data_IF_642334817164
#
_entry.id   IF_642334817164
#
_cell.length_a   1.000
_cell.length_b   1.000
_cell.length_c   1.000
_cell.angle_alpha   90.00
_cell.angle_beta   90.00
_cell.angle_gamma   90.00
#
_symmetry.space_group_name_H-M   'P 1'
#
loop_
_entity.id
_entity.type
_entity.pdbx_description
1 polymer ?
#
# COMPACT_ATOMS: atom_id res chain seq x y z
N UNK A 1 28.40 -17.39 72.22
CA UNK A 1 28.41 -18.71 71.21
C UNK A 1 27.44 -18.69 70.17
N UNK A 2 28.69 -18.96 68.68
CA UNK A 2 28.44 -20.33 67.96
C UNK A 2 26.58 -20.96 68.08
N UNK A 3 26.14 -20.40 66.03
CA UNK A 3 26.90 -21.23 65.06
C UNK A 3 25.76 -20.35 63.75
N UNK A 4 26.13 -19.93 62.86
CA UNK A 4 26.53 -19.89 61.81
C UNK A 4 25.30 -20.46 61.34
N UNK A 5 25.42 -20.75 59.24
CA UNK A 5 24.26 -19.84 58.88
C UNK A 5 23.71 -20.77 57.92
N UNK A 6 22.07 -19.74 57.16
CA UNK A 6 21.40 -20.46 55.88
C UNK A 6 21.99 -19.65 55.10
N UNK A 7 22.47 -20.84 54.16
CA UNK A 7 22.63 -20.38 52.71
C UNK A 7 22.20 -21.29 51.73
N UNK A 8 20.86 -21.71 51.19
CA UNK A 8 20.79 -21.95 49.72
C UNK A 8 20.28 -21.40 48.94
N UNK A 9 20.85 -21.93 47.67
CA UNK A 9 19.91 -21.76 46.44
C UNK A 9 19.60 -19.84 46.01
N UNK A 10 20.71 -19.51 45.35
CA UNK A 10 20.58 -18.50 43.79
C UNK A 10 20.94 -19.53 42.65
N UNK A 11 20.67 -20.77 42.45
CA UNK A 11 21.06 -21.57 41.13
C UNK A 11 20.00 -21.90 40.38
N UNK A 12 19.28 -21.09 39.80
CA UNK A 12 18.18 -21.11 38.06
C UNK A 12 18.19 -20.11 37.43
N UNK A 13 19.03 -19.94 36.94
CA UNK A 13 18.97 -18.43 35.86
C UNK A 13 19.94 -18.68 34.54
N UNK A 14 20.66 -20.00 34.47
CA UNK A 14 21.74 -20.26 32.99
C UNK A 14 21.08 -20.43 31.84
N UNK A 15 19.61 -21.44 31.91
CA UNK A 15 19.55 -22.50 30.98
C UNK A 15 18.80 -22.12 30.15
N UNK A 16 18.29 -20.47 30.05
CA UNK A 16 17.40 -20.36 28.94
C UNK A 16 17.64 -19.30 28.11
N UNK A 17 19.30 -18.97 28.10
CA UNK A 17 19.58 -18.09 27.19
C UNK A 17 20.60 -18.64 25.83
N UNK A 18 20.27 -20.06 25.92
CA UNK A 18 20.87 -21.44 24.53
C UNK A 18 19.74 -22.07 23.88
N UNK A 19 18.77 -21.46 23.58
CA UNK A 19 17.71 -22.00 22.80
C UNK A 19 17.34 -21.43 21.97
N UNK A 20 17.74 -19.74 21.59
CA UNK A 20 17.62 -18.79 21.01
C UNK A 20 17.97 -18.86 19.49
N UNK A 21 19.30 -19.51 19.21
CA UNK A 21 19.30 -19.93 17.80
C UNK A 21 18.98 -20.54 17.11
N UNK A 22 18.28 -21.97 17.96
CA UNK A 22 17.74 -22.88 17.11
C UNK A 22 16.21 -22.36 16.84
N UNK A 23 15.29 -21.92 16.99
CA UNK A 23 14.06 -21.22 16.53
C UNK A 23 13.96 -20.47 14.97
N UNK A 24 15.31 -19.95 14.58
CA UNK A 24 15.51 -19.57 13.50
C UNK A 24 15.52 -20.53 11.97
N UNK A 25 15.74 -21.75 12.35
CA UNK A 25 16.39 -22.58 11.57
C UNK A 25 14.88 -23.83 11.12
N UNK A 26 13.93 -23.73 11.86
CA UNK A 26 12.80 -24.53 11.28
C UNK A 26 11.71 -23.33 10.44
N UNK A 27 11.68 -22.37 10.67
CA UNK A 27 10.81 -21.95 9.43
C UNK A 27 11.63 -21.37 8.50
N UNK A 28 12.45 -21.89 7.59
CA UNK A 28 12.43 -21.11 5.94
C UNK A 28 11.50 -21.69 5.22
N UNK A 29 10.52 -19.92 4.96
CA UNK A 29 9.31 -20.33 4.29
C UNK A 29 9.92 -21.00 2.74
N UNK A 30 8.55 -21.88 2.45
CA UNK A 30 9.44 -22.41 1.03
C UNK A 30 8.22 -21.94 0.14
N UNK A 31 9.77 -21.16 -0.88
CA UNK A 31 9.85 -20.44 -1.57
C UNK A 31 9.53 -21.19 -2.65
N UNK A 32 10.13 -22.45 -3.26
CA UNK A 32 9.91 -23.05 -4.23
C UNK A 32 8.59 -22.76 -4.92
N UNK A 33 8.86 -22.21 -6.42
CA UNK A 33 7.90 -22.19 -7.07
C UNK A 33 7.71 -20.68 -6.97
N UNK A 34 8.08 -19.70 -6.49
CA UNK A 34 7.82 -17.92 -5.95
C UNK A 34 9.03 -17.80 -6.94
N UNK A 35 8.71 -16.64 -7.74
CA UNK A 35 9.45 -15.45 -8.16
C UNK A 35 9.19 -14.14 -8.43
N UNK A 36 9.75 -13.54 -8.16
CA UNK A 36 9.72 -12.07 -8.19
C UNK A 36 9.84 -10.71 -9.14
N UNK A 37 9.02 -9.86 -9.21
CA UNK A 37 8.65 -9.16 -10.35
C UNK A 37 9.00 -7.65 -10.34
N UNK A 38 9.61 -7.07 -10.53
CA UNK A 38 9.58 -5.30 -10.62
C UNK A 38 8.18 -4.91 -10.28
N UNK A 39 7.41 -4.15 -9.92
CA UNK A 39 6.26 -3.52 -10.07
C UNK A 39 6.22 -2.32 -9.90
N UNK A 40 5.31 -1.26 -10.88
CA UNK A 40 5.48 0.09 -10.44
C UNK A 40 3.98 0.40 -9.79
N UNK A 41 3.99 -0.18 -8.72
CA UNK A 41 2.59 0.02 -7.65
C UNK A 41 2.67 0.46 -6.30
N UNK A 42 3.80 1.72 -6.10
CA UNK A 42 3.43 2.92 -5.08
C UNK A 42 2.67 3.84 -5.25
N UNK A 43 2.15 4.04 -3.93
CA UNK A 43 0.84 5.44 -4.15
C UNK A 43 1.50 6.22 -4.56
N UNK A 44 1.06 7.38 -5.36
CA UNK A 44 1.43 8.40 -5.25
C UNK A 44 1.40 9.25 -4.20
N UNK A 45 0.26 9.27 -3.49
CA UNK A 45 -0.48 10.12 -2.39
C UNK A 45 0.56 9.62 -0.95
N UNK A 46 0.70 8.09 -0.96
CA UNK A 46 1.77 7.79 -0.29
C UNK A 46 3.10 7.16 -0.41
N UNK A 47 3.93 7.80 -0.86
CA UNK A 47 5.06 7.25 -1.64
C UNK A 47 5.70 5.61 -0.89
N UNK A 48 6.15 5.97 0.75
CA UNK A 48 6.07 5.00 1.25
C UNK A 48 5.57 3.34 1.13
N UNK A 49 4.60 3.05 0.91
CA UNK A 49 3.65 2.07 0.43
C UNK A 49 3.04 2.05 -1.00
N UNK A 50 2.74 0.75 -1.28
CA UNK A 50 1.90 0.24 -2.41
C UNK A 50 0.49 0.41 -2.71
N UNK A 51 -0.18 1.01 -3.49
CA UNK A 51 -1.54 1.51 -3.73
C UNK A 51 -2.43 0.63 -4.08
N UNK A 52 -2.62 0.02 -3.02
CA UNK A 52 -4.01 -1.29 -2.60
C UNK A 52 -5.23 -1.46 -3.70
N UNK A 53 -5.39 -0.33 -3.87
CA UNK A 53 -6.63 0.41 -4.98
C UNK A 53 -5.74 -0.47 -6.16
N UNK A 54 -5.14 -0.32 -6.33
CA UNK A 54 -4.44 -0.52 -7.90
C UNK A 54 -4.00 -1.83 -7.75
N UNK A 55 -3.26 -2.26 -7.02
CA UNK A 55 -2.66 -3.59 -6.63
C UNK A 55 -3.73 -4.87 -6.39
N UNK A 56 -4.98 -4.86 -6.04
CA UNK A 56 -5.70 -5.21 -5.84
C UNK A 56 -6.23 -6.58 -6.73
N UNK A 57 -6.50 -5.85 -8.10
CA UNK A 57 -6.78 -6.07 -9.87
C UNK A 57 -5.51 -6.60 -9.98
N UNK A 58 -4.69 -6.40 -9.97
CA UNK A 58 -3.85 -7.34 -10.87
C UNK A 58 -3.20 -8.06 -10.00
N UNK A 59 -3.15 -8.26 -8.51
CA UNK A 59 -3.12 -9.35 -8.13
C UNK A 59 -4.01 -10.79 -7.95
N UNK A 60 -5.43 -10.08 -8.37
CA UNK A 60 -6.55 -11.20 -9.03
C UNK A 60 -6.18 -11.41 -9.90
N UNK A 61 -6.06 -10.72 -10.85
CA UNK A 61 -6.06 -10.88 -12.10
C UNK A 61 -5.21 -12.16 -12.69
N UNK A 62 -3.70 -12.02 -12.12
CA UNK A 62 -2.69 -13.02 -11.92
C UNK A 62 -3.30 -14.15 -11.48
N UNK A 63 -3.78 -14.33 -10.17
CA UNK A 63 -5.03 -15.33 -9.82
C UNK A 63 -6.00 -16.37 -10.50
N UNK A 64 -6.62 -15.32 -11.75
CA UNK A 64 -7.47 -15.89 -12.49
C UNK A 64 -6.62 -17.18 -13.27
N UNK A 65 -6.01 -16.84 -13.63
CA UNK A 65 -4.77 -17.51 -14.15
C UNK A 65 -4.49 -18.79 -13.69
N UNK A 66 -5.37 -19.15 -12.88
CA UNK A 66 -5.32 -20.95 -12.26
C UNK A 66 -4.74 -21.86 -12.63
N UNK A 67 -4.49 -21.83 -13.60
CA UNK A 67 -3.89 -23.41 -14.05
C UNK A 67 -1.99 -23.42 -13.96
N UNK A 68 -1.49 -22.25 -13.62
CA UNK A 68 -0.44 -21.73 -13.78
C UNK A 68 0.06 -20.79 -12.54
N UNK A 69 -0.90 -20.01 -11.94
CA UNK A 69 -0.40 -19.11 -11.05
C UNK A 69 -1.48 -20.39 -9.60
N UNK A 70 -0.35 -20.30 -8.24
CA UNK A 70 -0.88 -20.70 -7.00
C UNK A 70 -1.48 -19.77 -6.35
N UNK A 71 -0.86 -18.16 -6.33
CA UNK A 71 -0.89 -17.29 -5.87
C UNK A 71 0.16 -16.00 -6.24
N UNK A 72 -0.58 -14.58 -5.79
CA UNK A 72 0.33 -13.09 -5.94
C UNK A 72 0.18 -12.77 -4.71
N UNK A 73 1.33 -11.74 -4.32
CA UNK A 73 1.84 -10.98 -3.40
C UNK A 73 2.32 -10.02 -4.11
N UNK A 74 1.92 -8.63 -3.05
CA UNK A 74 2.28 -7.18 -3.20
C UNK A 74 3.67 -7.20 -2.19
N UNK A 75 4.71 -6.45 -2.19
CA UNK A 75 5.34 -5.87 -1.10
C UNK A 75 4.66 -4.68 -0.42
N UNK A 76 5.11 -4.36 0.40
CA UNK A 76 4.22 -3.21 1.18
C UNK A 76 4.53 -2.33 0.77
N UNK A 77 6.12 -1.74 0.40
CA UNK A 77 6.31 -0.87 -0.61
C UNK A 77 5.58 -0.20 -2.03
N UNK A 78 4.99 -1.59 -2.83
CA UNK A 78 4.64 -1.88 -4.00
C UNK A 78 5.33 -1.93 -5.19
N UNK A 79 6.45 -1.94 -4.86
CA UNK A 79 7.61 -2.27 -5.82
C UNK A 79 8.47 -3.45 -6.52
N UNK A 80 7.45 -4.48 -5.83
CA UNK A 80 8.03 -6.15 -6.02
C UNK A 80 6.60 -6.57 -6.06
N UNK A 81 6.22 -7.75 -6.82
CA UNK A 81 4.81 -8.48 -6.59
C UNK A 81 6.08 -9.76 -6.59
N UNK A 82 5.37 -10.76 -5.64
CA UNK A 82 5.68 -12.19 -5.77
C UNK A 82 4.34 -12.98 -6.25
N UNK A 83 4.85 -13.95 -6.96
CA UNK A 83 3.66 -14.95 -7.23
C UNK A 83 4.19 -16.15 -7.53
N UNK A 84 3.16 -17.26 -6.97
CA UNK A 84 4.07 -18.88 -6.77
C UNK A 84 3.17 -19.56 -7.87
N UNK A 85 3.84 -20.26 -9.06
CA UNK A 85 3.60 -20.43 -10.15
C UNK A 85 3.48 -22.20 -9.36
N UNK A 86 2.49 -22.60 -10.62
CA UNK A 86 2.23 -23.95 -9.96
C UNK A 86 3.00 -25.06 -11.18
N UNK A 87 4.18 -25.98 -10.40
CA UNK A 87 4.93 -26.41 -10.82
C UNK A 87 5.98 -26.12 -11.71
N UNK A 88 6.36 -26.98 -12.71
CA UNK A 88 7.23 -26.38 -13.64
C UNK A 88 6.48 -25.82 -15.14
N UNK A 89 6.57 -24.67 -14.56
CA UNK A 89 5.53 -23.23 -16.18
C UNK A 89 6.88 -23.06 -15.89
N UNK A 90 7.30 -22.95 -18.11
CA UNK A 90 8.35 -22.36 -18.70
C UNK A 90 8.02 -20.89 -17.92
N UNK A 91 9.28 -20.52 -18.73
CA UNK A 91 9.47 -18.74 -18.16
C UNK A 91 8.99 -17.98 -19.42
N UNK A 92 9.02 -19.11 -20.70
CA UNK A 92 8.41 -18.14 -21.32
C UNK A 92 6.81 -18.01 -21.27
N UNK A 93 5.61 -18.96 -20.97
CA UNK A 93 4.34 -18.86 -20.02
C UNK A 93 4.32 -17.98 -19.09
N UNK A 94 5.30 -18.03 -18.61
CA UNK A 94 5.44 -16.96 -17.42
C UNK A 94 5.56 -15.62 -17.85
N UNK A 95 6.23 -15.41 -18.78
CA UNK A 95 6.21 -14.02 -19.19
C UNK A 95 5.11 -13.47 -20.27
N UNK A 96 4.34 -14.58 -20.72
CA UNK A 96 3.22 -14.38 -21.32
C UNK A 96 2.22 -14.05 -20.42
N UNK A 97 1.68 -14.65 -19.63
CA UNK A 97 0.55 -14.39 -18.37
C UNK A 97 1.03 -12.84 -18.11
N UNK A 98 2.16 -12.90 -17.12
CA UNK A 98 2.25 -11.43 -16.91
C UNK A 98 2.47 -10.12 -17.42
N UNK A 99 2.80 -10.43 -18.89
CA UNK A 99 2.18 -9.34 -20.11
C UNK A 99 1.04 -9.17 -19.81
N UNK A 100 -0.03 -10.21 -20.07
CA UNK A 100 -0.97 -10.35 -20.27
C UNK A 100 -1.72 -9.38 -19.12
N UNK A 101 -1.67 -9.96 -17.91
CA UNK A 101 -2.18 -8.82 -17.03
C UNK A 101 -1.67 -7.60 -16.49
N UNK A 102 -0.18 -7.21 -16.77
CA UNK A 102 -0.18 -5.97 -17.05
C UNK A 102 0.04 -5.20 -17.95
N UNK A 103 -0.83 -5.63 -19.10
CA UNK A 103 -0.86 -4.63 -19.85
C UNK A 103 -2.39 -4.57 -19.56
N UNK A 104 -2.98 -5.04 -19.20
CA UNK A 104 -4.56 -5.05 -18.47
C UNK A 104 -4.50 -4.27 -18.01
N UNK A 105 -3.62 -3.64 -16.76
CA UNK A 105 -3.59 -2.93 -15.94
C UNK A 105 -2.73 -1.75 -15.44
N UNK A 106 -2.59 -1.48 -17.29
CA UNK A 106 -1.25 -0.32 -17.37
C UNK A 106 -0.44 -0.55 -16.33
N UNK A 107 0.78 -1.72 -16.62
CA UNK A 107 1.37 -2.21 -15.44
C UNK A 107 2.44 -2.77 -15.83
N UNK A 108 3.58 -2.69 -15.95
CA UNK A 108 4.74 -3.79 -16.38
C UNK A 108 5.56 -4.74 -15.34
N UNK A 109 5.08 -6.07 -15.40
CA UNK A 109 6.02 -6.69 -14.29
C UNK A 109 7.41 -7.13 -15.19
N UNK A 110 8.79 -6.87 -14.28
CA UNK A 110 9.43 -6.96 -15.13
C UNK A 110 10.55 -7.73 -13.90
N UNK A 111 10.91 -9.34 -14.57
CA UNK A 111 11.75 -10.22 -13.54
C UNK A 111 12.47 -9.67 -12.81
N UNK A 112 12.94 -9.74 -11.61
CA UNK A 112 13.91 -9.21 -11.26
C UNK A 112 15.25 -10.23 -11.07
N UNK A 113 16.56 -9.72 -11.23
CA UNK A 113 17.93 -10.56 -11.46
C UNK A 113 17.93 -10.85 -10.47
N UNK A 114 19.07 -12.54 -10.27
CA UNK A 114 18.94 -13.63 -9.41
C UNK A 114 19.01 -13.44 -8.11
N UNK A 115 20.37 -12.13 -7.93
CA UNK A 115 20.55 -11.69 -6.97
C UNK A 115 19.56 -10.83 -6.05
N UNK A 116 18.41 -10.05 -6.64
CA UNK A 116 17.76 -9.01 -6.11
C UNK A 116 16.40 -10.56 -5.55
N UNK A 117 16.43 -11.71 -6.59
CA UNK A 117 15.25 -11.95 -5.95
C UNK A 117 15.79 -13.03 -4.64
N UNK A 118 17.29 -13.60 -4.49
CA UNK A 118 17.76 -14.18 -3.50
C UNK A 118 17.72 -13.58 -2.05
N UNK A 119 17.62 -11.77 -2.18
CA UNK A 119 17.48 -11.02 -1.02
C UNK A 119 16.00 -10.80 -0.71
N UNK A 120 15.00 -11.33 -1.66
CA UNK A 120 13.49 -11.26 -0.99
C UNK A 120 12.95 -12.48 -1.01
N UNK A 121 13.43 -13.33 -0.69
CA UNK A 121 13.14 -14.86 -0.35
C UNK A 121 13.00 -14.85 1.25
N UNK A 122 14.00 -14.22 1.92
CA UNK A 122 13.93 -14.23 3.66
C UNK A 122 13.10 -13.64 3.94
N UNK A 123 12.07 -12.41 3.48
CA UNK A 123 11.13 -12.24 4.27
C UNK A 123 9.84 -12.52 3.66
N UNK A 124 9.89 -13.25 2.97
CA UNK A 124 8.36 -13.99 2.57
C UNK A 124 7.98 -15.42 2.48
N UNK A 125 6.66 -15.47 3.46
CA UNK A 125 5.54 -14.24 2.85
C UNK A 125 5.14 -14.26 4.37
N UNK A 126 5.99 -13.26 5.04
CA UNK A 126 6.06 -12.62 6.12
C UNK A 126 4.42 -11.66 5.98
N UNK A 127 3.14 -11.56 6.65
CA UNK A 127 2.24 -10.63 5.93
C UNK A 127 2.81 -9.54 6.61
N UNK A 128 3.16 -9.12 7.11
CA UNK A 128 3.72 -7.40 7.62
C UNK A 128 4.04 -6.75 6.11
N UNK A 129 5.01 -7.63 5.74
CA UNK A 129 5.84 -6.98 3.98
C UNK A 129 5.06 -7.52 3.15
N UNK A 130 4.59 -8.56 3.16
CA UNK A 130 3.72 -8.73 1.79
C UNK A 130 2.20 -9.09 1.93
N UNK A 131 1.15 -8.80 0.89
CA UNK A 131 0.03 -8.81 0.96
C UNK A 131 -0.34 -9.35 -0.15
N UNK A 132 -1.54 -10.39 -0.10
CA UNK A 132 -2.20 -11.07 -0.93
C UNK A 132 -3.56 -10.17 -1.27
N UNK A 133 -4.21 -10.33 -2.82
CA UNK A 133 -5.52 -10.32 -3.22
C UNK A 133 -6.29 -9.20 -2.42
N UNK A 134 -7.22 -9.62 -1.21
CA UNK A 134 -7.76 -8.43 -0.66
C UNK A 134 -7.13 -7.91 0.60
N UNK A 135 -6.06 -8.44 0.92
CA UNK A 135 -4.91 -7.97 1.81
C UNK A 135 -4.31 -6.44 2.27
N UNK A 136 -4.88 -6.21 0.24
CA UNK A 136 -3.76 -4.56 0.21
C UNK A 136 -5.07 -3.95 0.46
N UNK A 137 -6.39 -3.77 0.50
CA UNK A 137 -6.95 -3.43 1.32
C UNK A 137 -6.84 -2.73 2.91
N UNK A 138 -5.88 -3.27 3.18
CA UNK A 138 -5.02 -2.41 4.55
C UNK A 138 -4.08 -1.80 4.25
N UNK A 139 -3.42 -1.67 2.94
CA UNK A 139 -2.73 -0.76 2.30
C UNK A 139 -3.51 0.53 1.68
N UNK A 140 -4.58 0.45 1.27
CA UNK A 140 -5.60 1.52 0.64
C UNK A 140 -6.34 2.21 2.32
N UNK A 141 -6.49 1.51 2.86
CA UNK A 141 -6.71 2.42 4.09
C UNK A 141 -5.88 2.98 4.83
N UNK A 142 -4.31 2.32 5.05
CA UNK A 142 -3.21 3.39 5.26
C UNK A 142 -2.87 4.42 4.17
N UNK A 143 -3.16 4.39 2.90
CA UNK A 143 -3.33 5.55 2.16
C UNK A 143 -4.16 6.51 2.46
N UNK A 144 -5.40 5.86 2.57
CA UNK A 144 -6.63 7.11 2.96
C UNK A 144 -6.30 7.71 4.53
N UNK A 145 -5.83 7.16 5.26
CA UNK A 145 -5.06 7.89 6.58
C UNK A 145 -4.25 9.01 5.93
N UNK A 146 -2.79 8.58 5.14
CA UNK A 146 -2.05 9.49 4.57
C UNK A 146 -2.63 10.88 3.81
N UNK A 147 -3.98 10.40 3.01
CA UNK A 147 -4.39 11.68 2.30
C UNK A 147 -4.83 12.11 3.55
N UNK A 148 -5.91 11.97 4.27
CA UNK A 148 -6.97 12.83 5.60
C UNK A 148 -5.57 13.95 5.99
N UNK A 149 -4.58 13.19 6.52
CA UNK A 149 -3.23 13.71 6.88
C UNK A 149 -2.81 14.99 6.48
N UNK A 150 -2.48 14.71 5.10
CA UNK A 150 -2.22 15.60 3.57
C UNK A 150 -3.26 16.74 3.97
N UNK A 151 -3.92 16.12 3.91
CA UNK A 151 -5.53 16.97 3.22
C UNK A 151 -5.40 18.37 4.80
N UNK A 152 -5.25 17.77 5.89
CA UNK A 152 -5.72 18.68 7.00
C UNK A 152 -4.23 19.43 7.29
N UNK A 153 -3.39 19.03 6.71
CA UNK A 153 -2.17 20.14 6.86
C UNK A 153 -2.03 21.09 6.00
N UNK A 154 -2.68 20.72 4.44
CA UNK A 154 -3.06 22.34 3.63
C UNK A 154 -4.00 22.99 4.53
N UNK A 155 -5.38 22.17 4.74
CA UNK A 155 -5.89 23.12 5.37
C UNK A 155 -5.30 23.78 6.86
N UNK A 156 -4.54 23.81 7.60
CA UNK A 156 -3.75 24.52 8.81
C UNK A 156 -3.72 25.36 8.45
N UNK A 157 -2.17 25.22 7.31
CA UNK A 157 -1.05 26.10 6.59
C UNK A 157 -2.17 27.07 5.52
N UNK A 158 -3.04 26.92 5.20
CA UNK A 158 -4.21 28.23 5.25
C UNK A 158 -5.22 28.84 5.80
N UNK A 159 -4.85 28.02 7.00
CA UNK A 159 -6.08 28.72 7.98
C UNK A 159 -7.96 28.38 8.12
N UNK A 160 -7.69 27.49 7.53
CA UNK A 160 -9.03 27.97 7.07
C UNK A 160 -10.25 26.71 7.89
N UNK A 161 -9.52 25.88 8.69
CA UNK A 161 -10.19 25.18 10.23
C UNK A 161 -10.27 25.46 11.41
N UNK A 162 -10.87 25.29 11.70
CA UNK A 162 -11.20 26.04 13.60
C UNK A 162 -9.97 24.81 14.22
N UNK A 163 -9.14 24.77 15.23
CA UNK A 163 -8.35 23.48 15.77
C UNK A 163 -9.09 22.50 16.46
N UNK A 164 -10.71 22.99 16.97
CA UNK A 164 -11.86 21.60 17.52
C UNK A 164 -12.11 20.92 16.51
N UNK A 165 -11.94 21.35 14.98
CA UNK A 165 -13.13 20.42 14.45
C UNK A 165 -11.78 19.57 13.80
N UNK A 166 -10.89 19.78 13.74
CA UNK A 166 -9.46 18.81 12.51
C UNK A 166 -9.82 18.08 12.42
N UNK A 167 -9.80 17.19 13.93
CA UNK A 167 -9.76 15.62 14.09
C UNK A 167 -10.97 14.78 13.48
N UNK A 168 -12.44 15.57 14.00
CA UNK A 168 -13.53 14.89 13.16
C UNK A 168 -13.62 15.20 11.73
N UNK A 169 -12.71 16.35 11.12
CA UNK A 169 -12.97 16.01 9.55
C UNK A 169 -11.80 15.45 8.83
N UNK A 170 -10.70 15.53 9.25
CA UNK A 170 -9.40 14.16 9.14
C UNK A 170 -9.87 12.89 8.97
N UNK A 171 -11.29 12.29 10.42
CA UNK A 171 -11.77 11.14 10.00
C UNK A 171 -13.08 11.18 9.09
N UNK A 172 -13.62 11.61 8.70
CA UNK A 172 -14.67 12.32 7.30
C UNK A 172 -13.99 12.09 6.42
N UNK A 173 -12.74 12.64 5.82
CA UNK A 173 -11.68 12.53 4.69
C UNK A 173 -11.22 11.12 4.52
N UNK A 174 -10.16 10.16 5.93
CA UNK A 174 -10.21 9.17 5.73
C UNK A 174 -11.11 8.38 5.53
N UNK A 175 -12.48 8.34 6.02
CA UNK A 175 -14.12 7.45 5.67
C UNK A 175 -13.75 7.52 3.93
N UNK A 176 -14.10 8.54 3.67
CA UNK A 176 -14.41 9.11 2.10
C UNK A 176 -13.73 8.25 1.37
N UNK A 177 -11.93 8.54 1.68
CA UNK A 177 -11.46 7.56 0.54
C UNK A 177 -11.10 6.32 1.37
N UNK A 178 -11.10 5.94 2.25
CA UNK A 178 -11.13 4.34 2.60
C UNK A 178 -12.67 3.95 1.61
N UNK A 179 -13.46 4.02 2.18
CA UNK A 179 -15.00 3.91 0.91
C UNK A 179 -14.88 3.74 -0.31
N UNK A 180 -14.16 4.81 -0.79
CA UNK A 180 -13.92 5.44 -2.01
C UNK A 180 -12.76 3.73 -2.30
N UNK A 181 -12.05 3.48 -1.89
CA UNK A 181 -10.72 2.64 -2.59
C UNK A 181 -11.37 1.54 -2.66
N UNK A 182 -12.46 0.76 -1.28
CA UNK A 182 -12.82 -0.41 -0.92
C UNK A 182 -13.91 -0.70 -1.75
N UNK A 183 -14.64 0.02 -2.42
CA UNK A 183 -15.78 -0.22 -3.19
C UNK A 183 -15.54 -0.23 -4.72
N UNK A 184 -14.17 -0.13 -5.27
CA UNK A 184 -13.76 0.39 -6.55
C UNK A 184 -13.75 -1.53 -7.57
N UNK A 185 -14.42 -1.67 -8.48
CA UNK A 185 -14.61 -3.01 -9.09
C UNK A 185 -13.38 -3.25 -10.22
N UNK A 186 -13.17 -2.27 -10.26
CA UNK A 186 -12.18 -2.09 -11.71
C UNK A 186 -11.03 -1.17 -11.15
N UNK A 187 -9.74 -0.90 -11.72
CA UNK A 187 -8.97 0.28 -11.70
C UNK A 187 -9.67 1.74 -12.85
N UNK A 188 -10.33 1.30 -13.75
CA UNK A 188 -10.58 1.78 -14.35
C UNK A 188 -11.71 2.96 -14.02
N UNK A 189 -12.46 2.36 -12.92
CA UNK A 189 -13.27 3.19 -11.90
C UNK A 189 -12.57 4.18 -11.04
N UNK A 190 -11.64 4.46 -10.84
CA UNK A 190 -10.65 5.38 -10.73
C UNK A 190 -10.57 6.53 -11.74
N UNK A 191 -11.66 7.53 -11.81
CA UNK A 191 -11.60 8.35 -13.01
C UNK A 191 -12.30 9.98 -12.68
N UNK A 192 -12.14 10.54 -13.80
CA UNK A 192 -12.44 12.05 -13.49
C UNK A 192 -13.96 12.03 -12.54
N UNK A 193 -15.42 11.33 -12.98
CA UNK A 193 -16.11 11.59 -12.15
C UNK A 193 -15.84 10.64 -10.50
N UNK A 194 -15.96 10.03 -10.70
CA UNK A 194 -15.60 9.43 -9.77
C UNK A 194 -14.75 9.96 -8.44
N UNK A 195 -13.34 11.01 -8.92
CA UNK A 195 -12.78 12.00 -8.21
C UNK A 195 -13.93 13.08 -8.11
N UNK A 196 -14.55 13.73 -8.99
CA UNK A 196 -15.27 14.49 -8.71
C UNK A 196 -16.52 14.78 -7.36
N UNK A 197 -16.91 13.11 -7.69
CA UNK A 197 -17.58 12.60 -6.39
C UNK A 197 -17.36 12.70 -4.87
N UNK A 198 -15.71 12.52 -5.00
CA UNK A 198 -15.09 12.59 -3.66
C UNK A 198 -14.81 13.70 -3.61
N UNK A 199 -14.63 14.87 -4.14
CA UNK A 199 -14.65 16.11 -3.80
C UNK A 199 -15.83 16.70 -3.81
N UNK A 200 -16.68 16.43 -3.95
CA UNK A 200 -18.24 16.65 -3.41
C UNK A 200 -19.11 16.19 -2.16
N UNK A 201 -18.14 15.36 -1.68
CA UNK A 201 -18.52 14.62 -0.43
C UNK A 201 -17.35 14.94 0.32
N UNK A 202 -16.83 15.53 0.43
CA UNK A 202 -15.20 16.10 1.37
C UNK A 202 -15.57 17.84 1.03
N UNK A 203 -16.00 18.51 0.60
CA UNK A 203 -16.87 19.96 0.39
C UNK A 203 -18.01 19.29 1.35
N UNK A 204 -19.02 18.74 1.19
CA UNK A 204 -20.03 18.51 2.04
C UNK A 204 -19.72 18.29 3.86
N UNK A 205 -18.87 17.30 3.67
CA UNK A 205 -18.40 16.99 4.75
C UNK A 205 -17.56 18.30 5.71
N UNK A 206 -17.16 19.05 4.92
CA UNK A 206 -16.40 20.10 5.52
C UNK A 206 -17.34 21.37 6.09
N UNK A 207 -18.01 21.51 4.88
CA UNK A 207 -19.36 22.66 5.66
C UNK A 207 -20.07 22.38 6.39
N UNK A 208 -20.24 20.87 6.90
CA UNK A 208 -20.51 20.67 8.66
C UNK A 208 -19.72 21.45 9.67
N UNK A 209 -18.63 21.36 9.22
CA UNK A 209 -17.79 22.52 10.22
C UNK A 209 -17.31 23.80 10.21
N UNK A 210 -17.42 24.45 8.88
CA UNK A 210 -17.19 25.85 8.70
C UNK A 210 -18.48 26.86 8.03
N UNK A 211 -19.31 25.98 7.80
CA UNK A 211 -20.64 26.49 7.35
C UNK A 211 -20.90 26.39 5.95
N UNK A 212 -21.93 26.48 5.38
CA UNK A 212 -22.25 26.06 4.14
C UNK A 212 -22.00 27.19 3.22
N UNK A 213 -20.91 26.94 1.75
CA UNK A 213 -20.43 27.54 1.42
C UNK A 213 -19.07 28.59 1.62
N UNK A 214 -18.51 27.83 2.53
CA UNK A 214 -17.33 28.18 3.24
C UNK A 214 -16.45 27.52 3.15
N UNK A 215 -16.51 26.29 3.07
CA UNK A 215 -15.66 25.46 2.61
C UNK A 215 -14.89 25.72 1.51
N UNK A 216 -13.55 25.78 1.24
CA UNK A 216 -13.42 26.33 0.17
C UNK A 216 -12.84 24.81 -0.40
N UNK A 217 -12.94 24.63 -2.04
CA UNK A 217 -12.74 23.75 -2.87
C UNK A 217 -11.45 23.28 -2.81
N UNK A 218 -11.33 21.88 -2.44
CA UNK A 218 -10.08 21.13 -2.80
C UNK A 218 -10.01 20.21 -3.66
N UNK A 219 -9.00 21.40 -4.49
CA UNK A 219 -8.50 20.32 -5.96
C UNK A 219 -8.00 19.05 -5.19
N UNK A 220 -8.05 17.80 -5.76
CA UNK A 220 -7.52 16.78 -5.63
C UNK A 220 -6.33 16.85 -6.29
N UNK A 221 -4.94 16.70 -6.00
CA UNK A 221 -3.73 16.59 -6.93
C UNK A 221 -3.84 14.95 -7.37
N UNK A 222 -4.33 14.65 -8.21
CA UNK A 222 -4.13 13.61 -8.71
C UNK A 222 -2.59 13.76 -9.74
N UNK A 223 -1.66 13.09 -9.61
CA UNK A 223 -0.59 13.06 -10.10
C UNK A 223 -0.78 12.92 -11.85
N UNK A 224 -0.42 13.86 -12.93
CA UNK A 224 -0.12 13.66 -14.05
C UNK A 224 0.01 12.46 -14.37
N UNK A 225 -1.34 11.89 -15.65
CA UNK A 225 -1.07 10.87 -16.13
C UNK A 225 0.50 10.36 -16.38
N UNK A 226 0.97 9.21 -16.03
CA UNK A 226 2.14 8.49 -16.73
C UNK A 226 2.31 8.51 -17.83
N UNK A 227 2.44 9.18 -17.97
CA UNK A 227 3.36 9.37 -19.26
C UNK A 227 4.98 10.42 -18.99
N UNK A 228 5.53 9.29 -18.84
CA UNK A 228 7.33 9.77 -19.17
C UNK A 228 8.07 11.22 -18.66
N UNK A 229 7.13 12.38 -18.22
CA UNK A 229 7.56 12.99 -17.62
C UNK A 229 7.99 13.21 -15.84
N UNK A 230 9.00 14.02 -16.08
CA UNK A 230 10.18 14.37 -14.65
C UNK A 230 9.33 15.23 -13.60
N UNK A 231 8.99 15.06 -12.54
CA UNK A 231 8.27 15.72 -11.78
C UNK A 231 8.40 17.19 -11.57
N UNK A 232 6.89 17.77 -11.63
CA UNK A 232 6.69 19.02 -11.01
C UNK A 232 5.46 18.87 -9.70
N UNK A 233 6.00 19.33 -8.83
CA UNK A 233 5.16 19.08 -7.26
C UNK A 233 4.21 20.44 -7.69
N UNK A 234 3.20 20.26 -7.68
CA UNK A 234 2.00 21.46 -7.74
C UNK A 234 2.12 21.99 -6.34
N UNK A 235 3.27 23.33 -6.69
CA UNK A 235 3.20 24.55 -5.98
C UNK A 235 3.06 25.48 -6.83
N UNK A 236 2.46 26.25 -6.93
CA UNK A 236 2.13 27.50 -7.45
C UNK A 236 0.37 27.85 -7.62
N UNK A 237 0.18 28.92 -6.97
CA UNK A 237 -1.00 29.67 -6.80
C UNK A 237 -1.21 30.59 -7.77
N UNK A 238 -2.23 29.84 -8.80
CA UNK A 238 -3.18 29.91 -9.76
C UNK A 238 -4.26 29.81 -9.89
N UNK A 239 -4.95 30.31 -9.60
CA UNK A 239 -6.78 30.35 -9.91
C UNK A 239 -7.07 29.35 -11.17
N UNK A 240 -6.61 28.55 -11.34
CA UNK A 240 -6.69 27.87 -13.02
C UNK A 240 -6.83 26.27 -12.21
N UNK A 241 -7.51 25.27 -13.04
CA UNK A 241 -7.27 23.97 -11.98
C UNK A 241 -6.63 23.55 -12.55
N UNK A 242 -5.78 22.77 -11.84
CA UNK A 242 -4.67 21.98 -12.37
C UNK A 242 -4.91 20.73 -13.24
N UNK A 243 -6.45 20.98 -14.01
CA UNK A 243 -6.88 20.07 -14.90
C UNK A 243 -7.08 21.08 -15.74
N UNK A 244 -6.97 21.92 -16.49
CA UNK A 244 -6.94 22.78 -17.16
C UNK A 244 -6.15 22.97 -18.30
N UNK A 245 -4.81 21.67 -17.87
CA UNK A 245 -3.70 21.91 -19.15
C UNK A 245 -3.91 20.42 -19.43
N UNK A 246 -4.00 19.74 -20.48
CA UNK A 246 -3.78 19.19 -21.37
C UNK A 246 -2.61 17.78 -21.18
#
# INVERSE_FOLDING_TARGET
MKTKPFTVLVALSALLLLAIPMYGRLYAPDTKGVYFYGAPLVCSAAPAIGCGSKAKFLLVDLEKHSEAVEGAWLNRQGTVVAVKWRGAVSADKREVVLKAVGTAHNSTLTALAPKEQASLSGSFPDRKDWFKGREVDELSKEEARIIAKNTMKGYREKQLLKPSFEKQFEADVEKIYADLFLSLSSYKDLNTETYNRVEAQIQTAGEKYVGAGNMPRVELCIAPKLDGAKGESCTQATGKSCCDKN
#
